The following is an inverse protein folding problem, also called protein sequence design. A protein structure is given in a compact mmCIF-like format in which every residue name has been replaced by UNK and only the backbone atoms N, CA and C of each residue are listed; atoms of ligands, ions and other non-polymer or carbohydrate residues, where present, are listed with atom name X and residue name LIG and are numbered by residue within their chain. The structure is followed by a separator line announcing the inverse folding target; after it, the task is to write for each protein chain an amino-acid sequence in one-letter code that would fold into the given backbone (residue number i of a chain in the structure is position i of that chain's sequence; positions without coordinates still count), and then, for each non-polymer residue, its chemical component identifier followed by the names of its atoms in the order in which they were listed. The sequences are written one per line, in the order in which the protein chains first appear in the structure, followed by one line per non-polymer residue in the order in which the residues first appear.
data_IF_102777579793
#
_entry.id   IF_102777579793
#
_cell.length_a   1.000
_cell.length_b   1.000
_cell.length_c   1.000
_cell.angle_alpha   90.00
_cell.angle_beta   90.00
_cell.angle_gamma   90.00
#
_symmetry.space_group_name_H-M   'P 1'
#
loop_
_entity.id
_entity.type
_entity.pdbx_description
1 polymer ?
#
# COMPACT_ATOMS: atom_id res chain seq x y z
N UNK A 1 4.41 29.87 -20.25
CA UNK A 1 3.38 29.75 -20.14
C UNK A 1 2.86 29.89 -18.62
N UNK A 2 2.36 31.07 -18.41
CA UNK A 2 1.89 31.64 -17.06
C UNK A 2 0.36 30.77 -16.71
N UNK A 3 0.08 30.10 -15.88
CA UNK A 3 -1.13 29.24 -15.81
C UNK A 3 -1.35 30.40 -14.48
N UNK A 4 -2.46 30.96 -15.23
CA UNK A 4 -3.17 31.92 -14.03
C UNK A 4 -3.88 31.06 -13.21
N UNK A 5 -3.48 30.78 -11.99
CA UNK A 5 -4.18 29.97 -10.81
C UNK A 5 -5.19 30.88 -10.03
N UNK A 6 -6.52 30.04 -10.20
CA UNK A 6 -7.52 30.77 -9.27
C UNK A 6 -7.50 30.14 -8.17
N UNK A 7 -8.04 31.05 -7.14
CA UNK A 7 -7.97 30.83 -5.86
C UNK A 7 -9.67 30.86 -5.29
N UNK A 8 -10.03 29.94 -4.62
CA UNK A 8 -11.44 29.43 -4.05
C UNK A 8 -11.27 29.93 -2.75
N UNK A 9 -12.01 30.64 -2.09
CA UNK A 9 -12.10 30.66 -0.55
C UNK A 9 -13.49 30.04 0.18
N UNK A 10 -13.34 29.39 1.13
CA UNK A 10 -14.39 29.45 1.90
C UNK A 10 -14.31 29.10 3.26
N UNK A 11 -15.23 29.71 4.01
CA UNK A 11 -15.21 30.60 5.28
C UNK A 11 -16.34 30.10 5.94
N UNK A 12 -16.47 29.18 7.01
CA UNK A 12 -17.72 28.78 7.79
C UNK A 12 -17.70 29.28 8.79
N UNK A 13 -18.92 30.13 9.06
CA UNK A 13 -19.44 30.52 10.27
C UNK A 13 -20.00 30.15 11.35
N UNK A 14 -20.90 30.90 12.33
CA UNK A 14 -21.55 30.20 13.06
C UNK A 14 -23.03 29.20 12.73
N UNK A 15 -23.34 28.28 13.53
CA UNK A 15 -24.35 27.63 13.15
C UNK A 15 -25.67 28.80 14.03
N UNK A 16 -26.71 28.77 12.82
CA UNK A 16 -27.85 29.36 12.96
C UNK A 16 -29.23 28.43 13.89
N UNK A 17 -29.02 28.34 14.77
CA UNK A 17 -30.33 27.31 15.46
C UNK A 17 -31.71 27.53 15.10
N UNK A 18 -31.80 28.44 14.56
CA UNK A 18 -33.35 29.38 14.61
C UNK A 18 -33.43 29.01 13.03
N UNK A 19 -32.26 28.90 12.11
CA UNK A 19 -32.78 28.15 10.66
C UNK A 19 -32.31 27.40 10.37
N UNK A 20 -31.61 25.81 11.25
CA UNK A 20 -30.80 25.06 11.16
C UNK A 20 -30.21 24.86 9.93
N UNK A 21 -29.32 25.90 9.84
CA UNK A 21 -28.17 26.10 9.02
C UNK A 21 -26.66 26.85 9.08
N UNK A 22 -26.06 26.64 8.52
CA UNK A 22 -24.58 27.72 8.61
C UNK A 22 -24.34 28.66 8.21
N UNK A 23 -23.90 29.51 8.63
CA UNK A 23 -23.59 30.72 8.05
C UNK A 23 -22.22 30.28 7.18
N UNK A 24 -22.17 30.96 5.68
CA UNK A 24 -20.74 30.53 4.85
C UNK A 24 -20.65 31.40 4.49
N UNK A 25 -18.96 31.98 3.90
CA UNK A 25 -18.76 33.26 3.04
C UNK A 25 -17.91 32.51 1.98
N UNK A 26 -17.87 32.67 0.29
CA UNK A 26 -17.41 32.37 -0.36
C UNK A 26 -16.33 33.50 -0.70
N UNK A 27 -15.77 34.32 0.22
CA UNK A 27 -14.84 35.87 -0.82
C UNK A 27 -15.59 36.81 -1.44
N UNK A 28 -17.37 36.96 -1.50
CA UNK A 28 -17.74 37.44 -2.66
C UNK A 28 -18.12 38.88 -2.06
N UNK A 29 -17.91 39.02 -0.40
CA UNK A 29 -18.50 40.10 0.35
C UNK A 29 -19.77 39.80 1.11
N UNK A 30 -20.42 38.58 0.52
CA UNK A 30 -21.90 37.83 0.94
C UNK A 30 -21.89 36.75 2.09
N UNK A 31 -22.66 36.63 2.94
CA UNK A 31 -23.11 35.73 3.74
C UNK A 31 -24.06 34.94 3.23
N UNK A 32 -24.09 33.87 3.35
CA UNK A 32 -24.89 32.61 2.68
C UNK A 32 -25.19 31.65 3.98
N UNK A 33 -26.89 31.25 3.94
CA UNK A 33 -26.69 30.05 4.66
C UNK A 33 -27.07 28.21 4.11
N UNK A 34 -26.13 27.27 4.54
CA UNK A 34 -26.42 26.79 3.75
C UNK A 34 -27.13 25.63 4.59
N UNK A 35 -27.74 24.50 4.24
CA UNK A 35 -29.05 23.81 4.81
C UNK A 35 -28.45 22.60 5.52
N UNK A 36 -27.21 21.84 4.60
CA UNK A 36 -26.55 20.64 5.52
C UNK A 36 -25.26 21.61 6.56
N UNK A 37 -25.25 20.87 6.80
CA UNK A 37 -23.71 21.65 8.22
C UNK A 37 -22.28 21.16 7.23
N UNK A 38 -21.63 21.43 6.67
CA UNK A 38 -20.74 20.96 5.99
C UNK A 38 -19.74 20.98 6.97
N UNK A 39 -19.79 21.59 8.30
CA UNK A 39 -18.89 21.26 9.58
C UNK A 39 -17.97 19.84 9.57
N UNK A 40 -18.49 18.54 9.53
CA UNK A 40 -17.95 17.42 9.72
C UNK A 40 -16.79 17.48 8.09
N UNK A 41 -17.24 17.77 7.10
CA UNK A 41 -16.49 17.54 5.56
C UNK A 41 -15.08 18.39 5.96
N UNK A 42 -15.38 19.65 6.64
CA UNK A 42 -14.16 20.37 6.71
C UNK A 42 -13.21 20.29 7.93
N UNK A 43 -13.81 19.56 8.76
CA UNK A 43 -12.95 19.08 9.91
C UNK A 43 -12.16 17.73 9.56
N UNK A 44 -11.30 17.77 8.59
CA UNK A 44 -10.22 16.74 8.44
C UNK A 44 -8.94 16.74 8.48
N UNK A 45 -8.46 15.68 9.37
CA UNK A 45 -6.86 15.59 9.91
C UNK A 45 -5.94 14.80 8.37
N UNK A 46 -4.41 15.79 8.86
CA UNK A 46 -3.85 14.98 7.60
C UNK A 46 -3.84 13.60 6.98
N UNK A 47 -3.86 12.76 8.93
CA UNK A 47 -3.99 11.65 8.62
C UNK A 47 -5.10 11.01 7.62
N UNK A 48 -6.05 11.46 7.42
CA UNK A 48 -7.49 10.95 7.02
C UNK A 48 -7.17 11.69 5.30
N UNK A 49 -6.32 12.18 4.89
CA UNK A 49 -6.21 13.17 3.69
C UNK A 49 -4.86 12.47 2.93
N UNK A 50 -3.94 11.74 3.63
CA UNK A 50 -2.73 11.17 3.40
C UNK A 50 -3.04 9.35 2.77
N UNK A 51 -2.19 9.70 1.74
CA UNK A 51 -2.30 8.05 0.94
C UNK A 51 -1.37 7.58 1.77
N UNK A 52 -2.06 6.27 2.13
CA UNK A 52 -1.21 5.55 2.79
C UNK A 52 -0.52 4.02 1.84
N UNK A 53 0.89 4.15 2.30
CA UNK A 53 1.40 3.52 1.68
C UNK A 53 1.27 1.65 1.96
N UNK A 54 1.59 1.39 0.57
CA UNK A 54 0.65 -0.23 0.75
C UNK A 54 1.95 -1.16 1.11
N UNK A 55 1.62 -2.08 1.50
CA UNK A 55 3.00 -3.09 1.83
C UNK A 55 2.68 -3.82 0.93
N UNK A 56 4.35 -4.04 0.26
CA UNK A 56 4.25 -4.79 -1.59
C UNK A 56 3.32 -5.85 -1.20
N UNK A 57 2.07 -6.60 -2.29
CA UNK A 57 1.81 -7.66 -2.56
C UNK A 57 2.77 -8.83 -3.14
N UNK A 58 3.49 -9.34 -2.14
CA UNK A 58 4.98 -10.34 -2.84
C UNK A 58 4.44 -11.44 -3.72
N UNK A 59 2.77 -12.02 -3.39
CA UNK A 59 1.92 -12.84 -4.59
C UNK A 59 2.19 -12.07 -5.79
N UNK A 60 1.88 -11.13 -6.08
CA UNK A 60 1.89 -10.40 -7.73
C UNK A 60 2.93 -9.79 -7.95
N UNK A 61 4.29 -10.09 -7.45
CA UNK A 61 5.81 -9.73 -8.12
C UNK A 61 5.79 -10.86 -9.15
N UNK A 62 6.98 -10.61 -9.68
CA UNK A 62 7.50 -11.49 -10.87
C UNK A 62 8.07 -12.64 -10.24
N UNK A 63 9.36 -12.36 -8.90
CA UNK A 63 10.52 -13.07 -8.54
C UNK A 63 10.46 -12.51 -7.07
N UNK A 64 11.09 -13.01 -6.03
CA UNK A 64 11.42 -12.91 -4.79
C UNK A 64 12.75 -13.46 -5.07
N UNK A 65 13.98 -12.52 -4.84
CA UNK A 65 15.00 -12.71 -5.28
C UNK A 65 16.29 -12.83 -3.90
N UNK A 66 15.71 -12.14 -2.74
CA UNK A 66 16.27 -12.02 -1.20
C UNK A 66 15.43 -11.96 -0.19
N UNK A 67 15.14 -12.62 0.50
CA UNK A 67 14.51 -12.17 2.29
C UNK A 67 15.83 -12.17 3.25
N UNK A 68 15.66 -10.93 3.72
CA UNK A 68 16.98 -10.95 5.10
C UNK A 68 15.59 -10.47 6.28
N UNK A 69 16.20 -11.34 7.55
CA UNK A 69 15.34 -10.58 8.55
C UNK A 69 16.66 -10.83 9.39
N UNK A 70 16.64 -9.84 10.27
CA UNK A 70 17.64 -9.82 11.50
C UNK A 70 16.85 -8.92 12.59
N UNK A 71 17.29 -9.24 13.88
CA UNK A 71 16.57 -8.51 15.17
C UNK A 71 17.51 -9.69 15.69
N UNK A 72 16.58 -10.04 17.00
CA UNK A 72 16.15 -11.57 18.04
C UNK A 72 16.84 -12.79 16.80
N UNK A 73 16.29 -12.97 15.70
CA UNK A 73 16.67 -13.94 14.81
C UNK A 73 16.93 -13.38 13.67
N UNK A 74 17.84 -14.51 13.01
CA UNK A 74 18.64 -13.86 11.69
C UNK A 74 18.16 -15.03 10.57
N UNK A 75 17.92 -14.38 9.54
CA UNK A 75 17.96 -15.03 8.47
C UNK A 75 18.12 -14.48 6.55
N UNK A 76 18.79 -14.97 6.32
CA UNK A 76 19.00 -14.83 4.52
C UNK A 76 19.12 -15.52 3.43
N UNK A 77 17.59 -15.94 3.86
CA UNK A 77 17.25 -16.45 2.45
C UNK A 77 17.40 -16.01 1.26
N UNK A 78 17.79 -16.74 0.11
CA UNK A 78 17.98 -16.51 -1.81
C UNK A 78 17.34 -17.62 -2.20
N UNK A 79 17.17 -16.35 -3.05
CA UNK A 79 16.54 -17.57 -4.99
C UNK A 79 17.36 -18.28 -5.44
N UNK A 80 16.91 -19.63 -5.76
CA UNK A 80 18.02 -20.34 -6.61
C UNK A 80 17.31 -21.39 -7.39
N UNK A 81 17.60 -21.36 -8.56
CA UNK A 81 17.08 -22.59 -9.51
C UNK A 81 17.92 -23.91 -8.50
N UNK A 82 16.52 -25.02 -8.33
CA UNK A 82 17.38 -26.09 -7.60
C UNK A 82 17.80 -26.94 -8.66
N UNK A 83 18.83 -26.97 -9.00
CA UNK A 83 19.50 -28.15 -9.67
C UNK A 83 20.62 -28.74 -9.04
N UNK A 84 19.54 -30.25 -8.17
CA UNK A 84 19.84 -30.97 -7.20
C UNK A 84 20.35 -30.68 -5.98
N UNK A 85 20.40 -29.52 -5.50
CA UNK A 85 20.62 -28.59 -3.77
C UNK A 85 19.64 -28.94 -3.18
N UNK A 86 18.15 -29.99 -3.49
CA UNK A 86 17.23 -30.61 -2.62
C UNK A 86 16.39 -31.19 -3.45
N UNK A 87 16.28 -32.30 -2.50
CA UNK A 87 15.26 -33.85 -3.22
C UNK A 87 13.79 -33.25 -3.59
N UNK A 88 13.48 -31.90 -2.82
CA UNK A 88 12.13 -31.59 -3.18
C UNK A 88 12.33 -30.82 -4.37
N UNK A 89 12.36 -30.68 -5.93
CA UNK A 89 12.57 -30.01 -7.04
C UNK A 89 11.83 -28.50 -6.97
N UNK A 90 10.27 -28.59 -6.19
CA UNK A 90 9.88 -27.14 -5.94
C UNK A 90 10.84 -25.97 -5.17
N UNK A 91 11.87 -26.43 -4.57
CA UNK A 91 12.27 -25.88 -3.42
C UNK A 91 13.56 -24.89 -4.39
N UNK A 92 13.16 -23.45 -4.15
CA UNK A 92 13.51 -22.44 -4.78
C UNK A 92 14.42 -21.26 -3.47
N UNK A 93 13.87 -21.68 -1.96
CA UNK A 93 14.63 -20.79 -1.47
C UNK A 93 15.82 -21.23 -0.66
N UNK A 94 17.23 -20.98 -0.36
CA UNK A 94 18.21 -21.69 0.14
C UNK A 94 19.26 -20.11 1.35
N UNK A 95 19.49 -21.26 2.19
CA UNK A 95 20.57 -20.49 3.40
C UNK A 95 21.48 -20.87 3.38
N UNK A 96 22.42 -19.79 3.29
CA UNK A 96 24.06 -20.65 3.69
C UNK A 96 24.24 -20.53 5.42
N UNK A 97 24.47 -22.00 5.84
CA UNK A 97 24.41 -22.22 7.24
C UNK A 97 26.02 -22.84 7.32
N UNK A 98 26.83 -22.54 7.85
CA UNK A 98 28.50 -23.23 8.26
C UNK A 98 29.42 -23.92 7.10
N UNK A 99 28.78 -22.55 6.01
CA UNK A 99 29.43 -22.97 4.32
C UNK A 99 28.98 -24.21 3.64
N UNK A 100 27.33 -24.13 3.94
CA UNK A 100 26.27 -25.29 3.13
C UNK A 100 25.40 -24.67 3.35
N UNK A 101 24.65 -24.33 1.99
CA UNK A 101 23.29 -24.29 0.90
C UNK A 101 22.34 -25.26 1.66
N UNK A 102 21.85 -24.77 2.28
CA UNK A 102 20.63 -25.50 3.22
C UNK A 102 19.23 -25.04 2.74
N UNK A 103 18.14 -26.07 1.45
CA UNK A 103 17.03 -25.82 1.16
C UNK A 103 16.30 -25.54 2.56
N UNK A 104 15.30 -24.08 1.85
CA UNK A 104 14.25 -23.91 3.03
C UNK A 104 13.22 -24.48 2.01
N UNK A 105 11.88 -24.87 2.63
CA UNK A 105 10.85 -25.43 2.44
C UNK A 105 9.93 -24.05 1.63
N UNK A 106 9.78 -24.48 0.53
CA UNK A 106 9.48 -23.11 -0.42
C UNK A 106 8.11 -22.64 0.11
N UNK A 107 7.16 -23.43 0.18
CA UNK A 107 5.37 -23.11 0.97
C UNK A 107 5.63 -22.84 2.32
N UNK A 108 6.52 -22.98 3.38
CA UNK A 108 6.49 -22.29 4.67
C UNK A 108 7.10 -21.01 4.12
N UNK A 109 8.21 -20.49 3.21
CA UNK A 109 8.62 -19.26 3.21
C UNK A 109 7.42 -18.46 2.31
N UNK A 110 6.81 -19.26 1.81
CA UNK A 110 5.49 -18.50 0.67
C UNK A 110 4.44 -17.85 1.72
N UNK A 111 4.25 -19.17 3.03
CA UNK A 111 2.99 -18.58 3.81
C UNK A 111 4.04 -17.60 5.12
N UNK A 112 4.69 -17.66 5.31
CA UNK A 112 5.45 -16.34 6.01
C UNK A 112 5.47 -14.80 5.40
N UNK A 113 5.73 -15.04 3.91
CA UNK A 113 5.16 -13.35 2.75
C UNK A 113 3.98 -13.08 3.12
N UNK A 114 2.78 -14.19 2.69
CA UNK A 114 1.79 -14.02 2.65
C UNK A 114 1.08 -13.33 4.21
N UNK A 115 1.67 -13.84 5.66
CA UNK A 115 1.17 -13.33 6.84
C UNK A 115 1.72 -11.74 6.85
N UNK A 116 2.84 -11.56 6.43
CA UNK A 116 3.51 -9.95 6.09
C UNK A 116 2.36 -9.25 5.09
N UNK A 117 2.05 -10.10 3.92
CA UNK A 117 1.04 -9.43 3.28
C UNK A 117 -0.39 -8.61 4.19
N UNK A 118 -0.66 -9.86 4.95
CA UNK A 118 -1.68 -9.74 5.86
C UNK A 118 -1.71 -8.37 6.68
N UNK A 119 -0.31 -7.50 6.74
CA UNK A 119 -0.28 -6.49 7.55
C UNK A 119 -0.88 -5.42 7.57
N UNK A 120 -1.68 -4.57 7.74
CA UNK A 120 -2.55 -3.28 7.54
C UNK A 120 -1.91 -2.19 8.27
N UNK A 121 -1.57 -1.40 7.52
CA UNK A 121 -1.18 0.18 7.75
C UNK A 121 -2.54 0.98 8.02
N UNK A 122 -3.59 0.82 9.31
CA UNK A 122 -4.43 1.22 9.33
C UNK A 122 -4.86 2.71 9.96
N UNK A 123 -3.53 3.16 10.94
CA UNK A 123 -3.84 4.49 11.35
C UNK A 123 -2.32 4.95 11.67
N UNK A 124 -1.99 6.07 11.00
CA UNK A 124 -0.78 6.84 11.21
C UNK A 124 -0.92 7.49 12.85
N UNK A 125 0.41 7.26 13.34
CA UNK A 125 0.53 7.80 15.32
C UNK A 125 1.12 9.07 14.54
N UNK A 126 2.22 9.20 13.99
CA UNK A 126 2.97 10.17 13.35
C UNK A 126 3.40 10.38 11.67
N UNK A 127 3.14 11.41 11.08
CA UNK A 127 3.44 11.59 9.80
C UNK A 127 4.53 12.18 9.99
N UNK A 128 5.98 11.76 8.81
CA UNK A 128 7.19 11.97 8.67
C UNK A 128 7.74 12.02 10.00
N UNK A 129 8.25 11.01 10.90
CA UNK A 129 8.58 10.97 12.52
C UNK A 129 9.73 11.22 12.13
N UNK A 130 10.10 11.81 13.16
CA UNK A 130 11.47 13.00 13.34
C UNK A 130 12.32 11.56 14.60
N UNK A 131 13.59 11.23 13.92
CA UNK A 131 14.67 10.60 15.47
C UNK A 131 14.34 10.33 16.54
N UNK A 132 13.50 11.53 17.27
CA UNK A 132 13.31 11.49 18.71
C UNK A 132 12.35 10.94 18.90
N UNK A 133 11.07 10.93 17.70
CA UNK A 133 9.65 9.70 17.60
C UNK A 133 10.10 8.18 17.51
N UNK A 134 11.05 8.13 16.51
CA UNK A 134 11.45 6.94 16.04
C UNK A 134 12.15 6.31 17.88
N UNK A 135 12.78 7.01 17.86
CA UNK A 135 13.35 6.20 19.53
C UNK A 135 11.91 5.67 20.26
N UNK A 136 11.28 6.88 20.80
CA UNK A 136 9.87 7.06 21.20
C UNK A 136 8.81 5.41 20.98
N UNK A 137 9.53 5.15 19.79
CA UNK A 137 8.58 3.68 19.19
C UNK A 137 9.45 2.86 19.09
N UNK A 138 10.33 2.72 18.97
CA UNK A 138 11.79 1.73 19.53
C UNK A 138 11.62 1.34 18.11
N UNK A 139 11.98 1.98 17.46
CA UNK A 139 12.11 1.92 15.71
C UNK A 139 13.69 2.55 15.52
N UNK A 140 14.45 2.95 16.21
CA UNK A 140 15.68 2.85 16.05
C UNK A 140 16.68 1.79 16.23
N UNK A 141 15.92 1.11 17.10
CA UNK A 141 16.56 -0.16 17.32
C UNK A 141 15.32 -1.25 16.92
N UNK A 142 14.67 -1.76 16.17
CA UNK A 142 13.89 -2.38 15.92
C UNK A 142 13.66 -4.33 16.67
N UNK A 143 13.13 -5.04 16.74
CA UNK A 143 13.30 -5.96 17.16
C UNK A 143 13.01 -6.88 16.52
N UNK A 144 12.90 -6.77 14.99
CA UNK A 144 12.81 -7.22 13.95
C UNK A 144 13.26 -6.68 12.81
N UNK A 145 13.93 -6.52 11.48
CA UNK A 145 13.41 -6.07 10.93
C UNK A 145 13.63 -7.11 9.26
N UNK A 146 12.69 -6.50 8.98
CA UNK A 146 12.44 -7.62 7.17
C UNK A 146 12.93 -7.00 6.04
N UNK A 147 13.66 -7.50 5.28
CA UNK A 147 14.24 -6.96 4.08
C UNK A 147 13.85 -7.81 2.94
N UNK A 148 12.96 -7.35 1.75
CA UNK A 148 12.43 -8.30 0.76
C UNK A 148 12.87 -7.44 -0.87
N UNK A 149 13.65 -8.48 -1.94
CA UNK A 149 14.37 -8.13 -2.80
C UNK A 149 13.37 -8.54 -3.52
N UNK A 150 13.04 -7.85 -4.37
CA UNK A 150 11.84 -8.56 -5.23
C UNK A 150 12.05 -7.99 -6.84
N UNK A 151 11.26 -8.69 -7.80
CA UNK A 151 11.32 -7.87 -8.97
C UNK A 151 9.56 -7.77 -9.23
N UNK A 152 9.42 -6.76 -9.49
CA UNK A 152 7.62 -6.34 -9.85
C UNK A 152 7.66 -6.74 -11.06
N UNK A 153 6.05 -7.27 -11.56
CA UNK A 153 6.00 -7.77 -12.85
C UNK A 153 5.79 -6.59 -13.69
N UNK A 154 5.77 -6.28 -14.75
CA UNK A 154 6.01 -5.59 -15.53
C UNK A 154 4.50 -5.27 -16.19
N UNK A 155 3.74 -4.15 -16.13
CA UNK A 155 2.64 -3.81 -16.97
C UNK A 155 2.27 -4.22 -18.34
N UNK A 156 3.06 -4.79 -18.87
CA UNK A 156 3.00 -4.76 -20.10
C UNK A 156 1.89 -6.18 -20.65
N UNK A 157 1.55 -7.00 -19.20
CA UNK A 157 0.81 -8.31 -19.75
C UNK A 157 -0.60 -8.00 -19.19
N UNK A 158 -1.24 -6.99 -19.52
CA UNK A 158 -2.88 -6.97 -19.90
C UNK A 158 -3.19 -7.17 -20.95
N UNK A 159 -2.89 -8.38 -21.75
CA UNK A 159 -3.42 -8.53 -22.80
C UNK A 159 -5.01 -9.12 -23.20
N UNK A 160 -5.42 -7.98 -23.16
CA UNK A 160 -6.72 -8.25 -24.13
C UNK A 160 -7.30 -9.76 -24.81
N UNK A 161 -8.08 -10.16 -23.75
CA UNK A 161 -8.96 -10.36 -23.97
C UNK A 161 -10.46 -10.98 -24.25
N UNK A 162 -10.24 -10.24 -25.91
CA UNK A 162 -11.27 -9.46 -26.67
C UNK A 162 -12.18 -10.85 -26.79
N UNK A 163 -13.03 -10.70 -25.71
CA UNK A 163 -14.32 -11.86 -26.22
C UNK A 163 -14.70 -11.21 -27.53
N UNK A 164 -14.82 -12.04 -29.10
CA UNK A 164 -15.61 -12.07 -29.80
C UNK A 164 -16.62 -12.79 -29.84
N UNK A 165 -18.27 -12.33 -29.51
CA UNK A 165 -19.06 -13.06 -29.93
C UNK A 165 -19.72 -12.16 -31.17
N UNK A 166 -19.17 -13.45 -32.03
CA UNK A 166 -19.96 -13.44 -33.59
C UNK A 166 -21.02 -13.67 -33.67
N UNK A 167 -22.38 -12.96 -33.95
CA UNK A 167 -23.61 -13.73 -33.82
C UNK A 167 -23.85 -13.31 -35.78
N UNK A 168 -23.93 -14.18 -35.92
CA UNK A 168 -24.60 -15.02 -37.43
C UNK A 168 -26.27 -14.49 -36.84
N UNK A 169 -26.65 -13.64 -37.47
CA UNK A 169 -27.77 -13.38 -38.11
C UNK A 169 -28.11 -14.54 -39.44
N UNK A 170 -28.85 -15.50 -39.09
CA UNK A 170 -29.12 -15.99 -39.98
C UNK A 170 -30.91 -15.59 -40.62
N UNK A 171 -31.00 -14.84 -41.50
CA UNK A 171 -32.08 -14.52 -42.33
C UNK A 171 -32.47 -15.75 -42.86
N UNK A 172 -34.18 -16.45 -42.52
CA UNK A 172 -34.57 -16.89 -43.60
C UNK A 172 -36.26 -16.83 -43.63
N UNK A 173 -36.82 -16.23 -44.66
CA UNK A 173 -38.20 -16.44 -45.01
C UNK A 173 -39.51 -16.38 -44.37
#
# INVERSE_FOLDING_TARGET
METDDETYEISLGDYSTMDSQRYVSIGDGNVYLVKNDPMDSFDVTIDALVKNDEIPNFNQVEKISEIKVSGSTSLDAKYKENDGLSDNEDDIYFVNKDKKEQPLDTNLVKTYLNNVNALNLGTYVTYNATDEELVKYGLDEPQYNLEVKYTPKSEDSSEDSGDSTDSEAGSSE
#
